data_IF_879164984947
#
_entry.id   IF_879164984947
#
_cell.length_a   1.000
_cell.length_b   1.000
_cell.length_c   1.000
_cell.angle_alpha   90.00
_cell.angle_beta   90.00
_cell.angle_gamma   90.00
#
_symmetry.space_group_name_H-M   'P 1'
#
loop_
_entity.id
_entity.type
_entity.pdbx_description
1 polymer ?
#
# COMPACT_ATOMS: atom_id res chain seq x y z
N UNK A 1 24.17 -23.27 12.67
CA UNK A 1 25.01 -22.22 12.61
C UNK A 1 24.36 -20.77 12.04
N UNK A 2 24.87 -19.72 12.52
CA UNK A 2 24.16 -18.62 12.19
C UNK A 2 24.54 -17.92 11.14
N UNK A 3 23.42 -17.47 10.34
CA UNK A 3 24.06 -16.45 8.35
C UNK A 3 23.43 -15.73 8.34
N UNK A 4 23.82 -14.24 8.08
CA UNK A 4 22.95 -13.08 7.78
C UNK A 4 23.46 -13.09 6.19
N UNK A 5 22.44 -13.12 5.45
CA UNK A 5 22.73 -12.63 3.60
C UNK A 5 22.20 -11.24 3.45
N UNK A 6 23.04 -11.00 3.09
CA UNK A 6 22.35 -9.26 2.47
C UNK A 6 22.22 -9.57 0.38
N UNK A 7 21.04 -9.01 -0.06
CA UNK A 7 21.00 -9.44 -1.48
C UNK A 7 21.04 -7.96 -1.95
N UNK A 8 21.50 -7.39 -2.75
CA UNK A 8 21.82 -6.58 -3.87
C UNK A 8 20.99 -6.95 -4.93
N UNK A 9 20.92 -5.70 -6.36
CA UNK A 9 20.31 -5.92 -7.37
C UNK A 9 20.29 -7.55 -7.82
N UNK A 10 22.13 -7.19 -8.16
CA UNK A 10 22.54 -8.89 -8.99
C UNK A 10 22.94 -10.04 -8.28
N UNK A 11 22.73 -9.38 -6.59
CA UNK A 11 22.34 -11.01 -5.93
C UNK A 11 20.93 -11.79 -5.81
N UNK A 12 20.04 -10.73 -5.68
CA UNK A 12 18.18 -10.97 -6.58
C UNK A 12 18.21 -11.73 -7.38
N UNK A 13 18.86 -11.11 -8.98
CA UNK A 13 18.59 -11.78 -10.10
C UNK A 13 18.99 -12.84 -9.84
N UNK A 14 19.51 -13.78 -8.57
CA UNK A 14 20.48 -15.30 -8.55
C UNK A 14 19.26 -15.55 -8.07
N UNK A 15 18.13 -15.40 -7.40
CA UNK A 15 17.12 -15.78 -7.10
C UNK A 15 15.75 -16.51 -7.90
N UNK A 16 16.47 -17.41 -8.57
CA UNK A 16 15.35 -17.51 -9.62
C UNK A 16 14.39 -18.73 -8.86
N UNK A 17 12.95 -18.72 -9.35
CA UNK A 17 12.33 -19.50 -8.64
C UNK A 17 12.73 -21.08 -8.25
N UNK A 18 13.37 -21.74 -9.39
CA UNK A 18 14.16 -22.89 -8.67
C UNK A 18 14.98 -22.51 -7.29
N UNK A 19 15.86 -21.88 -7.29
CA UNK A 19 16.38 -21.19 -5.85
C UNK A 19 15.36 -21.25 -4.97
N UNK A 20 14.38 -20.21 -5.00
CA UNK A 20 13.61 -20.33 -3.99
C UNK A 20 12.53 -21.03 -4.06
N UNK A 21 12.06 -22.16 -4.83
CA UNK A 21 11.87 -23.46 -4.39
C UNK A 21 12.99 -24.67 -3.44
N UNK A 22 13.96 -24.11 -3.94
CA UNK A 22 14.87 -25.01 -2.64
C UNK A 22 14.88 -24.81 -1.56
N UNK A 23 14.63 -23.49 -0.74
CA UNK A 23 14.59 -23.30 0.23
C UNK A 23 13.86 -24.14 1.59
N UNK A 24 14.02 -24.32 2.25
CA UNK A 24 13.49 -25.40 3.43
C UNK A 24 12.81 -24.48 4.27
N UNK A 25 11.36 -24.26 4.64
CA UNK A 25 10.42 -23.64 4.86
C UNK A 25 9.86 -22.23 4.26
N UNK A 26 10.31 -21.35 5.06
CA UNK A 26 10.01 -20.07 4.17
C UNK A 26 10.64 -19.32 3.58
N UNK A 27 9.98 -18.40 2.42
CA UNK A 27 11.23 -17.82 1.93
C UNK A 27 11.44 -16.37 2.10
N UNK A 28 12.27 -15.96 2.05
CA UNK A 28 12.85 -13.72 2.04
C UNK A 28 11.72 -13.21 1.16
N UNK A 29 11.31 -13.58 -0.14
CA UNK A 29 11.08 -12.98 -1.40
C UNK A 29 10.44 -13.76 -2.27
N UNK A 30 9.45 -12.92 -3.07
CA UNK A 30 8.92 -13.66 -4.48
C UNK A 30 9.51 -12.98 -5.48
N UNK A 31 9.33 -14.04 -6.69
CA UNK A 31 9.56 -13.86 -7.89
C UNK A 31 8.96 -12.84 -8.57
N UNK A 32 7.99 -12.16 -8.18
CA UNK A 32 6.89 -10.41 -8.50
C UNK A 32 7.83 -10.07 -8.07
N UNK A 33 8.06 -9.76 -6.18
CA UNK A 33 9.18 -8.54 -6.08
C UNK A 33 10.21 -8.46 -6.53
N UNK A 34 10.93 -10.02 -6.96
CA UNK A 34 12.40 -9.30 -7.15
C UNK A 34 12.28 -8.97 -9.02
N UNK A 35 11.62 -9.15 -9.55
CA UNK A 35 11.29 -8.46 -11.05
C UNK A 35 10.84 -7.12 -11.23
N UNK A 36 9.72 -7.05 -9.75
CA UNK A 36 9.79 -5.32 -9.16
C UNK A 36 11.48 -4.50 -8.76
N UNK A 37 12.01 -4.81 -8.27
CA UNK A 37 13.06 -4.33 -7.84
C UNK A 37 13.84 -4.49 -8.83
N UNK A 38 14.08 -5.49 -9.46
CA UNK A 38 15.31 -5.23 -10.60
C UNK A 38 14.89 -4.19 -11.47
N UNK A 39 13.80 -3.96 -11.67
CA UNK A 39 13.45 -3.01 -12.59
C UNK A 39 12.80 -1.90 -12.24
N UNK A 40 13.17 -1.32 -10.61
CA UNK A 40 12.47 0.05 -10.01
C UNK A 40 13.34 1.08 -10.54
N UNK A 41 13.42 2.11 -11.06
CA UNK A 41 14.52 2.93 -11.52
C UNK A 41 14.81 3.88 -10.17
N UNK A 42 14.48 3.78 -8.88
CA UNK A 42 15.22 4.31 -7.64
C UNK A 42 16.12 3.22 -7.36
N UNK A 43 16.20 2.36 -7.57
CA UNK A 43 17.33 1.22 -7.12
C UNK A 43 18.31 1.14 -8.05
N UNK A 44 19.94 1.53 -7.03
CA UNK A 44 21.06 1.57 -7.89
C UNK A 44 21.58 -0.28 -7.52
N UNK A 45 22.53 -0.56 -8.18
CA UNK A 45 23.32 -1.82 -8.70
C UNK A 45 23.65 -2.10 -6.90
N UNK A 46 24.22 -1.34 -6.43
CA UNK A 46 24.72 -1.18 -4.81
C UNK A 46 24.02 -1.26 -3.73
N UNK A 47 22.81 -1.36 -4.14
CA UNK A 47 21.20 -0.75 -3.07
C UNK A 47 21.40 -2.44 -2.06
N UNK A 48 21.89 -2.25 -1.03
CA UNK A 48 21.25 -3.73 -0.40
C UNK A 48 19.57 -3.72 -0.22
N UNK A 49 18.84 -4.85 -1.19
CA UNK A 49 17.24 -4.52 -0.75
C UNK A 49 16.90 -5.73 0.12
N UNK A 50 17.35 -6.72 0.31
CA UNK A 50 16.93 -7.87 1.40
C UNK A 50 17.80 -7.83 2.40
N UNK A 51 17.93 -8.17 3.74
CA UNK A 51 18.24 -8.92 4.67
C UNK A 51 17.91 -10.19 5.48
N UNK A 52 18.38 -11.48 5.10
CA UNK A 52 17.87 -12.52 5.66
C UNK A 52 18.41 -13.21 6.23
N UNK A 53 17.72 -13.52 7.91
CA UNK A 53 19.07 -14.53 8.54
C UNK A 53 18.86 -15.69 9.09
N UNK A 54 19.50 -16.72 8.78
CA UNK A 54 19.26 -17.72 9.06
C UNK A 54 19.50 -18.82 10.03
N UNK A 55 19.40 -20.05 10.35
CA UNK A 55 20.04 -20.99 11.77
C UNK A 55 19.57 -21.97 11.02
N UNK A 56 20.55 -22.92 11.26
CA UNK A 56 20.66 -24.38 10.98
C UNK A 56 20.33 -24.62 9.48
N UNK A 57 20.13 -23.59 8.81
CA UNK A 57 19.83 -23.87 6.86
C UNK A 57 18.24 -23.07 7.09
N UNK A 58 17.39 -22.77 8.03
CA UNK A 58 16.32 -22.62 8.17
C UNK A 58 16.36 -21.18 8.54
N UNK A 59 15.28 -20.20 7.23
CA UNK A 59 15.11 -18.75 7.29
C UNK A 59 14.23 -18.38 8.63
N UNK A 60 15.08 -17.74 9.56
CA UNK A 60 14.50 -17.29 10.83
C UNK A 60 13.77 -15.95 10.70
N UNK A 61 14.64 -14.81 10.08
CA UNK A 61 13.65 -13.26 9.55
C UNK A 61 14.64 -12.87 8.39
N UNK A 62 13.83 -12.21 7.87
CA UNK A 62 13.72 -11.31 6.48
C UNK A 62 13.20 -9.71 6.86
N UNK A 63 14.10 -8.77 5.88
CA UNK A 63 14.00 -7.12 6.41
C UNK A 63 14.26 -6.88 4.77
N UNK A 64 13.24 -6.57 4.40
CA UNK A 64 13.04 -6.27 3.05
C UNK A 64 13.36 -4.08 2.96
N UNK A 65 14.09 -4.10 1.96
CA UNK A 65 14.13 -1.99 1.93
C UNK A 65 14.16 -2.05 0.35
N UNK A 66 12.70 -0.59 -0.07
CA UNK A 66 12.76 0.24 -0.76
C UNK A 66 12.99 0.88 -1.05
N UNK A 67 14.51 1.57 -1.98
CA UNK A 67 14.64 2.89 -2.04
C UNK A 67 13.54 3.75 -2.93
N UNK A 68 13.73 5.11 -2.07
CA UNK A 68 12.48 6.34 -3.28
C UNK A 68 13.66 7.62 -2.88
N UNK A 69 12.88 8.87 -3.60
CA UNK A 69 13.67 9.83 -3.15
C UNK A 69 12.81 10.58 -2.91
N UNK A 70 13.22 11.90 -1.84
CA UNK A 70 12.49 13.05 -1.57
C UNK A 70 12.40 13.83 -2.11
N UNK A 71 11.61 14.80 -2.35
CA UNK A 71 11.58 16.28 -2.86
C UNK A 71 12.72 16.77 -3.25
N UNK A 72 13.50 16.78 -2.23
CA UNK A 72 14.74 17.62 -1.67
C UNK A 72 15.92 16.70 -2.55
N UNK A 73 15.54 15.67 -3.23
CA UNK A 73 16.87 14.31 -3.99
C UNK A 73 17.57 13.31 -2.94
N UNK A 74 16.97 13.39 -1.62
CA UNK A 74 17.69 12.60 -0.91
C UNK A 74 17.07 11.23 -0.55
N UNK A 75 18.00 10.25 -1.31
CA UNK A 75 17.25 8.73 -1.17
C UNK A 75 17.02 8.26 0.28
N UNK A 76 16.04 7.85 0.41
CA UNK A 76 15.45 7.46 1.65
C UNK A 76 14.95 5.67 1.43
N UNK A 77 15.15 4.96 2.58
CA UNK A 77 15.12 3.57 2.28
C UNK A 77 13.47 3.19 3.57
N UNK A 78 12.82 2.52 2.57
CA UNK A 78 11.35 2.46 3.34
C UNK A 78 11.61 0.40 3.93
N UNK A 79 11.17 0.58 4.47
CA UNK A 79 10.71 -1.18 5.12
C UNK A 79 10.31 -2.04 3.84
N UNK A 80 10.62 -3.01 3.63
CA UNK A 80 9.20 -3.76 2.55
C UNK A 80 9.43 -5.55 3.00
N UNK A 81 8.73 -5.34 3.56
CA UNK A 81 8.18 -6.63 4.51
C UNK A 81 9.31 -6.84 5.25
N UNK A 82 8.78 -6.92 6.87
CA UNK A 82 9.87 -7.62 7.82
C UNK A 82 8.61 -8.68 8.70
N UNK A 83 9.47 -9.84 8.41
CA UNK A 83 9.13 -10.56 9.13
C UNK A 83 10.17 -11.68 9.91
N UNK A 84 10.15 -12.36 11.03
CA UNK A 84 10.26 -13.28 12.35
C UNK A 84 9.49 -14.28 12.78
N UNK A 85 10.04 -15.37 12.35
CA UNK A 85 10.00 -16.86 12.87
C UNK A 85 10.56 -17.06 14.06
N UNK A 86 9.70 -16.27 15.31
CA UNK A 86 10.28 -16.55 16.95
C UNK A 86 10.35 -17.67 17.16
N UNK A 87 9.67 -19.03 16.73
CA UNK A 87 9.89 -20.37 16.87
C UNK A 87 11.21 -20.90 16.95
N UNK A 88 12.24 -20.35 15.75
CA UNK A 88 13.68 -20.46 15.39
C UNK A 88 14.56 -19.90 16.26
N UNK A 89 14.03 -18.58 16.12
CA UNK A 89 15.40 -17.52 16.77
C UNK A 89 14.46 -16.49 17.59
N UNK A 90 14.22 -16.15 18.81
CA UNK A 90 13.20 -14.63 19.30
C UNK A 90 14.36 -13.85 19.15
N UNK A 91 15.09 -13.78 19.09
CA UNK A 91 16.04 -12.25 18.34
C UNK A 91 16.53 -12.21 17.17
N UNK A 92 15.70 -12.94 16.23
CA UNK A 92 15.80 -12.60 14.20
C UNK A 92 15.31 -12.14 14.50
N UNK A 93 14.47 -11.28 14.71
CA UNK A 93 13.56 -10.09 14.30
C UNK A 93 14.20 -8.55 14.13
N UNK A 94 15.12 -8.48 15.68
CA UNK A 94 16.43 -7.64 15.76
C UNK A 94 17.79 -7.62 15.32
N UNK A 95 17.78 -8.96 14.75
CA UNK A 95 19.23 -9.10 14.26
C UNK A 95 19.09 -8.19 12.64
N UNK A 96 18.03 -8.66 11.99
CA UNK A 96 17.90 -8.37 10.62
C UNK A 96 17.56 -6.71 10.63
N UNK A 97 16.53 -6.32 10.76
CA UNK A 97 16.39 -4.84 11.75
C UNK A 97 17.71 -3.91 11.76
N UNK A 98 18.42 -4.50 12.62
CA UNK A 98 20.19 -3.55 13.25
C UNK A 98 20.74 -3.26 12.17
N UNK A 99 20.89 -4.88 11.66
CA UNK A 99 21.99 -4.60 10.35
C UNK A 99 21.98 -3.74 8.92
N UNK A 100 20.23 -3.95 8.84
CA UNK A 100 19.60 -3.03 8.21
C UNK A 100 19.47 -1.31 8.27
N UNK A 101 19.47 -1.10 9.57
CA UNK A 101 19.94 0.58 10.70
C UNK A 101 21.26 0.66 10.47
N UNK A 102 22.40 0.00 10.91
CA UNK A 102 23.35 0.26 10.69
C UNK A 102 24.00 0.05 8.97
N UNK A 103 23.88 -0.45 8.27
CA UNK A 103 24.25 -0.04 6.88
C UNK A 103 23.11 1.27 6.25
N UNK A 104 22.57 1.61 6.73
CA UNK A 104 21.86 2.97 6.06
C UNK A 104 21.91 4.09 6.82
N UNK A 105 22.49 3.92 8.06
CA UNK A 105 23.11 5.13 8.56
C UNK A 105 21.67 5.82 9.36
N UNK A 106 21.32 4.65 9.67
CA UNK A 106 19.89 5.40 10.36
C UNK A 106 18.87 6.29 9.59
N UNK A 107 18.77 6.06 8.25
CA UNK A 107 17.92 7.03 6.88
C UNK A 107 17.19 6.09 6.58
N UNK A 108 16.46 5.02 7.49
CA UNK A 108 15.16 4.30 7.31
C UNK A 108 13.61 4.85 7.56
N UNK A 109 12.78 4.63 6.67
CA UNK A 109 11.70 5.07 6.90
C UNK A 109 10.31 4.04 7.16
N UNK A 110 9.31 3.86 7.71
CA UNK A 110 8.66 2.60 8.12
C UNK A 110 7.43 2.79 8.40
N UNK A 111 6.44 2.00 7.83
CA UNK A 111 5.31 2.12 7.56
C UNK A 111 4.34 0.86 8.16
N UNK A 112 3.08 0.99 8.20
CA UNK A 112 2.08 -0.47 8.53
C UNK A 112 2.84 -1.02 9.79
N UNK A 113 3.38 -0.37 11.10
CA UNK A 113 4.14 -1.30 12.15
C UNK A 113 2.55 -2.33 12.71
N UNK A 114 2.90 -3.14 13.08
CA UNK A 114 2.30 -3.86 14.04
C UNK A 114 2.35 -3.57 15.67
N UNK A 115 1.67 -3.62 16.46
CA UNK A 115 1.99 -3.28 17.95
C UNK A 115 3.46 -3.94 18.79
N UNK A 116 3.59 -5.44 18.31
CA UNK A 116 4.35 -5.65 18.55
C UNK A 116 6.28 -5.29 17.79
N UNK A 117 6.29 -4.72 16.70
CA UNK A 117 7.15 -4.00 15.86
C UNK A 117 6.89 -2.75 16.32
N UNK A 118 6.16 -1.84 16.71
CA UNK A 118 6.27 -0.48 17.08
C UNK A 118 7.24 -0.52 18.49
N UNK A 119 6.69 -1.47 19.31
CA UNK A 119 7.82 -1.62 20.93
C UNK A 119 9.19 -1.92 20.15
N UNK A 120 9.54 -2.76 19.50
CA UNK A 120 11.04 -2.86 19.05
C UNK A 120 11.40 -1.29 18.64
N UNK A 121 10.61 -0.49 17.67
CA UNK A 121 11.27 0.59 16.87
C UNK A 121 11.30 1.63 18.21
N UNK A 122 10.11 1.69 19.42
CA UNK A 122 10.32 2.63 20.25
C UNK A 122 11.52 2.34 21.28
N UNK A 123 12.32 1.06 21.52
CA UNK A 123 13.15 0.59 22.31
C UNK A 123 14.36 1.27 21.85
N UNK A 124 14.36 1.30 20.89
CA UNK A 124 15.74 1.86 20.31
C UNK A 124 15.93 3.52 20.38
N UNK A 125 14.91 4.16 20.17
CA UNK A 125 14.91 5.34 20.32
C UNK A 125 15.42 6.19 19.18
N UNK A 126 15.60 5.67 18.20
CA UNK A 126 16.75 6.45 17.20
C UNK A 126 15.28 6.83 16.33
N UNK A 127 13.72 6.28 15.98
CA UNK A 127 12.92 6.61 15.62
C UNK A 127 12.51 7.56 16.24
N UNK A 128 11.58 8.59 15.35
CA UNK A 128 10.24 9.51 15.63
C UNK A 128 9.15 9.34 14.77
N UNK A 129 7.99 9.74 15.24
CA UNK A 129 6.62 9.53 14.71
C UNK A 129 6.40 10.89 13.59
N UNK A 130 6.24 10.68 12.32
CA UNK A 130 6.29 11.91 11.29
C UNK A 130 4.62 12.42 11.25
N UNK A 131 3.90 11.60 11.14
CA UNK A 131 2.76 12.18 11.13
C UNK A 131 1.42 11.16 11.28
N UNK A 132 0.82 11.33 11.30
CA UNK A 132 -0.97 10.65 11.53
C UNK A 132 -1.53 11.13 10.19
N UNK A 133 -1.84 10.24 9.09
CA UNK A 133 -2.66 10.71 7.95
C UNK A 133 -4.40 10.39 8.70
N UNK A 134 -4.86 11.46 8.82
CA UNK A 134 -6.38 11.37 9.27
C UNK A 134 -7.06 10.80 8.40
N UNK A 135 -7.56 9.47 8.26
CA UNK A 135 -8.65 8.86 7.03
C UNK A 135 -9.79 8.21 7.57
N UNK A 136 -10.75 7.96 6.16
CA UNK A 136 -11.64 7.67 6.50
C UNK A 136 -12.19 6.83 5.66
N UNK A 137 -12.70 5.68 6.37
CA UNK A 137 -13.35 4.17 5.36
C UNK A 137 -14.61 4.59 5.36
N UNK A 138 -14.81 4.78 4.24
CA UNK A 138 -16.23 4.74 3.55
C UNK A 138 -16.88 3.38 3.42
N UNK A 139 -18.39 3.02 3.72
CA UNK A 139 -18.96 1.74 3.73
C UNK A 139 -20.11 2.14 2.19
N UNK A 140 -19.67 1.77 1.50
CA UNK A 140 -21.10 1.60 0.21
C UNK A 140 -21.57 0.36 0.32
N UNK A 141 -21.67 -1.10 0.86
CA UNK A 141 -22.50 -2.15 1.30
C UNK A 141 -22.18 -2.56 2.51
N UNK A 142 -23.23 -3.30 3.00
CA UNK A 142 -22.65 -4.06 4.02
C UNK A 142 -21.48 -4.83 3.97
N UNK A 143 -20.58 -5.00 5.07
CA UNK A 143 -20.01 -6.23 4.90
C UNK A 143 -19.95 -6.79 6.79
N UNK A 144 -21.05 -7.04 7.39
CA UNK A 144 -21.29 -7.21 8.67
C UNK A 144 -20.52 -8.23 9.13
N UNK A 145 -20.49 -9.25 7.86
CA UNK A 145 -19.90 -10.67 7.67
C UNK A 145 -18.54 -10.55 8.04
N UNK A 146 -18.21 -9.98 7.02
CA UNK A 146 -16.29 -9.77 7.14
C UNK A 146 -15.66 -8.91 8.39
N UNK A 147 -16.51 -7.60 9.11
CA UNK A 147 -16.30 -6.90 10.63
C UNK A 147 -16.68 -8.02 12.29
N UNK A 148 -18.06 -9.21 11.51
CA UNK A 148 -17.55 -9.60 12.96
C UNK A 148 -16.96 -10.64 13.03
N UNK A 149 -16.42 -11.53 12.35
CA UNK A 149 -15.60 -12.50 11.87
C UNK A 149 -14.08 -12.23 12.08
N UNK A 150 -13.72 -10.76 11.84
CA UNK A 150 -12.41 -10.64 12.07
C UNK A 150 -12.36 -10.13 13.15
N UNK A 151 -13.56 -9.52 13.78
CA UNK A 151 -13.39 -9.20 15.68
C UNK A 151 -13.68 -10.32 16.36
N UNK A 152 -14.20 -11.35 16.19
CA UNK A 152 -14.91 -12.47 16.48
C UNK A 152 -14.13 -13.55 15.86
N UNK A 153 -13.42 -14.17 15.51
CA UNK A 153 -12.94 -15.46 14.89
C UNK A 153 -13.91 -16.84 15.56
N UNK A 154 -14.37 -16.72 16.31
CA UNK A 154 -15.23 -17.76 17.27
C UNK A 154 -16.23 -18.09 16.18
N UNK A 155 -17.28 -17.01 16.11
CA UNK A 155 -18.16 -16.68 15.30
C UNK A 155 -18.19 -16.83 13.78
N UNK A 156 -17.15 -17.86 13.31
CA UNK A 156 -16.86 -18.03 12.06
C UNK A 156 -17.98 -19.14 11.02
N UNK A 157 -18.66 -20.08 12.14
CA UNK A 157 -19.88 -21.12 12.04
C UNK A 157 -20.91 -19.79 11.34
N UNK A 158 -21.22 -18.97 11.98
CA UNK A 158 -22.47 -17.70 11.31
C UNK A 158 -22.55 -17.12 10.39
N UNK A 159 -20.96 -17.23 9.60
CA UNK A 159 -20.86 -16.62 8.44
C UNK A 159 -22.13 -16.97 7.21
N UNK A 160 -22.66 -17.86 7.03
CA UNK A 160 -23.71 -17.98 5.93
C UNK A 160 -24.76 -17.56 6.00
N UNK A 161 -25.16 -17.05 8.03
CA UNK A 161 -26.30 -16.17 8.07
C UNK A 161 -26.16 -14.49 7.76
N UNK A 162 -24.43 -14.40 8.45
CA UNK A 162 -24.61 -12.73 8.52
C UNK A 162 -24.39 -12.66 7.03
N UNK A 163 -23.74 -13.42 5.82
CA UNK A 163 -23.97 -13.12 4.59
C UNK A 163 -25.07 -12.89 3.85
N UNK A 164 -26.10 -13.77 4.49
CA UNK A 164 -27.44 -13.62 4.44
C UNK A 164 -28.03 -12.37 4.64
N UNK A 165 -27.69 -11.55 5.73
CA UNK A 165 -28.02 -10.46 6.71
C UNK A 165 -27.20 -9.01 5.64
N UNK A 166 -25.85 -9.45 5.17
CA UNK A 166 -25.57 -8.61 4.46
C UNK A 166 -26.08 -8.33 2.27
N UNK A 167 -26.34 -9.72 2.02
CA UNK A 167 -27.24 -9.31 1.17
C UNK A 167 -28.51 -8.56 1.00
N UNK A 168 -29.29 -9.55 2.27
CA UNK A 168 -30.76 -8.37 2.59
C UNK A 168 -30.66 -6.99 1.98
N UNK A 169 -29.61 -6.32 3.69
CA UNK A 169 -28.83 -5.21 3.50
C UNK A 169 -28.52 -4.55 2.01
N UNK A 170 -27.76 -5.06 1.06
CA UNK A 170 -27.42 -4.50 0.10
C UNK A 170 -28.54 -4.75 -0.95
N UNK A 171 -29.41 -5.66 -1.30
CA UNK A 171 -30.49 -5.68 -1.67
C UNK A 171 -31.32 -4.50 -1.84
N UNK A 172 -31.57 -3.82 -0.69
CA UNK A 172 -32.60 -2.97 -0.34
C UNK A 172 -32.17 -1.51 -0.66
N UNK A 173 -30.37 -1.53 -0.07
CA UNK A 173 -29.67 -0.13 -0.99
C UNK A 173 -29.63 -0.17 -2.24
N UNK A 174 -29.93 -1.36 -3.22
CA UNK A 174 -29.81 -1.18 -4.47
C UNK A 174 -30.99 -0.49 -4.93
N UNK A 175 -31.82 -0.80 -4.54
CA UNK A 175 -33.52 -0.03 -4.69
C UNK A 175 -33.30 1.28 -4.61
N UNK A 176 -32.41 2.07 -4.01
CA UNK A 176 -32.17 3.31 -4.02
C UNK A 176 -32.11 3.76 -5.15
N UNK A 177 -32.75 3.89 -6.23
CA UNK A 177 -32.65 4.55 -7.72
C UNK A 177 -31.00 5.56 -7.27
N UNK A 178 -30.73 5.40 -8.17
CA UNK A 178 -29.41 6.78 -8.55
C UNK A 178 -30.21 7.83 -9.40
N UNK A 179 -30.30 9.17 -8.88
CA UNK A 179 -30.13 10.24 -9.47
C UNK A 179 -29.43 10.09 -10.62
N UNK A 180 -28.93 9.97 -11.80
CA UNK A 180 -28.37 10.28 -12.69
C UNK A 180 -28.10 12.03 -12.72
N UNK A 181 -26.95 12.13 -11.78
CA UNK A 181 -25.91 13.52 -11.91
C UNK A 181 -25.71 13.85 -13.48
N UNK A 182 -26.27 14.74 -13.22
CA UNK A 182 -25.83 15.73 -14.86
C UNK A 182 -24.14 16.29 -14.08
N UNK A 183 -23.21 15.47 -14.37
CA UNK A 183 -22.29 15.35 -13.93
C UNK A 183 -21.42 16.39 -14.95
N UNK A 184 -20.64 16.95 -14.68
CA UNK A 184 -20.05 18.39 -15.67
C UNK A 184 -18.70 17.37 -15.85
N UNK A 185 -18.08 16.58 -15.16
CA UNK A 185 -16.75 16.13 -15.05
C UNK A 185 -17.06 14.51 -15.73
N UNK A 186 -16.04 14.71 -17.10
CA UNK A 186 -15.64 13.31 -17.29
C UNK A 186 -14.75 12.71 -16.83
N UNK A 187 -14.93 10.94 -16.84
CA UNK A 187 -13.82 10.27 -15.81
C UNK A 187 -13.51 9.36 -16.93
N UNK A 188 -12.24 9.15 -16.75
CA UNK A 188 -11.70 7.98 -18.09
C UNK A 188 -10.94 7.31 -17.14
N UNK A 189 -10.69 6.27 -17.16
CA UNK A 189 -9.49 5.13 -16.69
C UNK A 189 -8.63 4.98 -17.75
N UNK A 190 -7.34 4.93 -17.03
CA UNK A 190 -6.28 4.96 -17.94
C UNK A 190 -5.52 3.70 -17.38
N UNK A 191 -4.74 2.97 -18.02
CA UNK A 191 -3.98 1.92 -17.49
C UNK A 191 -2.58 2.25 -17.44
N UNK A 192 -2.13 3.65 -17.70
CA UNK A 192 -0.95 4.05 -16.81
C UNK A 192 -1.29 5.89 -16.69
N UNK A 193 -0.54 6.47 -15.65
CA UNK A 193 -0.52 8.07 -16.41
C UNK A 193 0.69 8.78 -17.45
N UNK A 194 -0.05 9.16 -17.87
CA UNK A 194 -0.04 9.78 -19.58
C UNK A 194 0.91 11.40 -18.83
N UNK A 195 1.34 11.65 -20.20
CA UNK A 195 2.41 12.65 -19.97
C UNK A 195 1.46 14.19 -19.55
N UNK A 196 -0.01 14.60 -20.19
CA UNK A 196 -0.84 15.24 -19.92
C UNK A 196 -1.27 15.39 -18.48
N UNK A 197 -1.51 13.95 -17.95
CA UNK A 197 -1.54 13.65 -15.97
C UNK A 197 -0.37 14.29 -15.70
N UNK A 198 0.75 13.71 -15.59
CA UNK A 198 2.24 13.65 -15.31
C UNK A 198 1.97 15.30 -15.32
N UNK A 199 2.00 16.03 -16.35
CA UNK A 199 1.77 18.21 -16.49
C UNK A 199 0.95 17.88 -15.01
N UNK A 200 -0.40 17.88 -14.99
CA UNK A 200 -1.26 18.00 -14.20
C UNK A 200 -0.56 17.73 -12.68
N UNK A 201 -0.16 16.67 -12.47
CA UNK A 201 0.10 16.15 -11.03
C UNK A 201 1.63 17.12 -10.94
N UNK A 202 2.52 17.23 -11.70
CA UNK A 202 3.53 18.01 -11.80
C UNK A 202 3.61 19.84 -11.24
N UNK A 203 2.36 20.05 -11.80
CA UNK A 203 1.82 21.45 -11.61
C UNK A 203 1.20 21.70 -10.40
N UNK A 204 0.77 20.41 -9.64
CA UNK A 204 -0.17 20.52 -8.30
C UNK A 204 0.12 19.89 -6.95
N UNK A 205 1.66 19.12 -7.55
CA UNK A 205 2.32 18.24 -6.22
C UNK A 205 2.83 19.05 -5.53
N UNK A 206 2.47 18.98 -4.25
CA UNK A 206 3.83 19.50 -3.00
C UNK A 206 4.01 18.37 -2.37
N UNK A 207 4.72 17.35 -2.63
CA UNK A 207 4.73 16.18 -2.36
C UNK A 207 5.79 15.93 -1.14
N UNK A 208 6.32 15.37 -0.61
CA UNK A 208 7.36 14.50 0.38
C UNK A 208 8.31 13.78 -0.63
N UNK A 209 7.49 12.99 -1.25
CA UNK A 209 8.60 12.34 -2.45
C UNK A 209 8.76 12.78 -3.64
N UNK A 210 9.22 12.49 -4.61
CA UNK A 210 9.71 13.42 -5.70
C UNK A 210 9.47 12.59 -7.39
N UNK A 211 9.04 11.46 -7.10
CA UNK A 211 9.09 10.56 -8.27
C UNK A 211 7.58 9.63 -8.58
N UNK A 212 6.65 10.80 -8.10
CA UNK A 212 5.23 9.81 -7.36
C UNK A 212 5.01 8.88 -8.66
N UNK A 213 5.04 10.33 -9.76
CA UNK A 213 4.40 8.93 -11.04
C UNK A 213 4.95 7.94 -11.70
N UNK A 214 6.30 8.25 -11.48
CA UNK A 214 7.46 6.63 -11.94
C UNK A 214 6.73 6.10 -10.77
N UNK A 215 6.50 6.32 -9.81
CA UNK A 215 6.40 5.26 -8.84
C UNK A 215 4.65 4.57 -9.05
N UNK A 216 3.75 5.08 -9.36
CA UNK A 216 2.51 4.74 -10.17
C UNK A 216 2.77 3.84 -11.32
N UNK A 217 3.24 4.15 -12.17
CA UNK A 217 3.51 3.29 -13.34
C UNK A 217 4.26 1.90 -13.20
N UNK A 218 5.21 2.21 -11.93
CA UNK A 218 6.32 1.32 -12.08
C UNK A 218 5.10 0.30 -11.00
N UNK A 219 4.37 0.76 -10.32
CA UNK A 219 3.49 -0.38 -9.47
C UNK A 219 2.90 -0.95 -10.25
N UNK A 220 2.13 -0.39 -11.43
CA UNK A 220 1.05 -0.91 -12.14
C UNK A 220 1.82 -2.23 -13.25
N UNK A 221 2.89 -2.10 -13.48
CA UNK A 221 3.50 -2.28 -14.35
C UNK A 221 4.18 -3.70 -13.98
N UNK A 222 4.56 -3.33 -12.34
CA UNK A 222 5.24 -4.98 -11.58
C UNK A 222 4.31 -4.80 -9.92
N UNK A 223 3.57 -5.71 -10.44
CA UNK A 223 2.62 -5.83 -9.08
C UNK A 223 2.72 -6.95 -8.49
N UNK A 224 2.52 -6.83 -7.07
CA UNK A 224 3.27 -8.25 -6.33
C UNK A 224 2.48 -8.66 -5.83
N UNK A 225 1.49 -8.65 -5.98
CA UNK A 225 -0.23 -9.71 -5.50
C UNK A 225 -0.39 -10.07 -7.35
N UNK A 226 -0.74 -11.50 -7.35
CA UNK A 226 -1.62 -12.45 -8.18
C UNK A 226 -2.63 -12.26 -7.93
N UNK A 227 -3.48 -12.77 -9.25
CA UNK A 227 -4.71 -13.03 -9.61
C UNK A 227 -4.89 -14.70 -9.74
N UNK A 228 -4.47 -15.32 -10.16
CA UNK A 228 -4.37 -16.21 -10.59
C UNK A 228 -3.96 -17.71 -9.67
N UNK A 229 -5.03 -18.25 -9.19
CA UNK A 229 -5.01 -19.76 -8.52
C UNK A 229 -3.91 -20.61 -8.60
N UNK A 230 -3.05 -20.23 -9.49
CA UNK A 230 -1.61 -21.20 -9.59
C UNK A 230 -1.53 -21.78 -8.26
N UNK A 231 -0.99 -22.92 -8.41
CA UNK A 231 -0.25 -23.23 -6.72
C UNK A 231 0.54 -23.03 -7.39
N UNK A 232 1.47 -22.04 -6.73
CA UNK A 232 2.38 -21.93 -6.75
C UNK A 232 3.55 -22.38 -5.62
N UNK A 233 4.56 -22.70 -5.46
CA UNK A 233 5.68 -23.22 -4.47
C UNK A 233 5.61 -21.64 -3.23
N UNK A 234 5.68 -20.76 -4.34
CA UNK A 234 5.92 -19.51 -3.77
C UNK A 234 4.88 -18.97 -2.62
N UNK A 235 3.71 -19.13 -3.29
CA UNK A 235 2.23 -18.90 -2.17
C UNK A 235 2.30 -19.78 -1.10
N UNK A 236 2.97 -20.60 -0.74
CA UNK A 236 2.81 -21.61 -0.34
C UNK A 236 3.88 -21.44 1.24
N UNK A 237 5.34 -20.95 0.28
CA UNK A 237 6.10 -20.68 1.18
C UNK A 237 6.31 -19.30 1.69
N UNK A 238 5.55 -18.01 0.97
CA UNK A 238 6.07 -16.98 2.03
C UNK A 238 4.53 -16.66 2.62
N UNK A 239 5.36 -15.53 3.55
CA UNK A 239 4.70 -15.14 4.56
C UNK A 239 3.46 -14.47 4.48
N UNK A 240 3.47 -13.14 3.93
CA UNK A 240 2.57 -12.41 3.65
C UNK A 240 1.73 -13.15 2.13
N UNK A 241 0.65 -12.41 2.22
CA UNK A 241 -0.08 -12.80 0.99
C UNK A 241 0.22 -12.52 -0.38
N UNK A 242 0.59 -12.95 -1.01
CA UNK A 242 0.88 -12.55 -2.71
C UNK A 242 -0.70 -13.20 -3.31
N UNK A 243 -1.95 -13.22 -3.23
CA UNK A 243 -2.96 -13.64 -3.91
C UNK A 243 -4.34 -13.01 -3.69
N UNK A 244 -4.86 -12.59 -4.46
CA UNK A 244 -6.09 -11.98 -4.83
C UNK A 244 -6.80 -12.31 -5.26
N UNK A 245 -8.26 -12.58 -4.92
CA UNK A 245 -9.21 -12.84 -6.28
C UNK A 245 -9.43 -12.06 -7.36
N UNK A 246 -9.48 -10.46 -6.72
CA UNK A 246 -9.61 -8.91 -7.45
C UNK A 246 -8.47 -8.52 -6.70
N UNK A 247 -7.45 -7.87 -8.03
CA UNK A 247 -6.44 -6.71 -7.58
C UNK A 247 -6.02 -6.15 -8.73
N UNK A 248 -6.79 -5.18 -8.93
CA UNK A 248 -6.65 -3.84 -9.57
C UNK A 248 -6.29 -2.46 -9.55
N UNK A 249 -5.60 -1.67 -10.58
CA UNK A 249 -5.04 -0.81 -10.39
C UNK A 249 -6.03 0.53 -11.28
N UNK A 250 -6.70 1.57 -10.66
CA UNK A 250 -6.56 2.50 -11.78
C UNK A 250 -6.21 3.77 -11.49
N UNK A 251 -5.89 4.29 -12.59
CA UNK A 251 -5.49 5.71 -12.69
C UNK A 251 -6.94 6.53 -13.62
N UNK A 252 -7.26 7.04 -12.64
CA UNK A 252 -8.60 8.03 -12.38
C UNK A 252 -8.40 9.37 -13.41
N UNK A 253 -8.28 9.74 -14.24
CA UNK A 253 -8.19 11.16 -14.94
C UNK A 253 -9.84 11.69 -15.33
N UNK A 254 -9.96 13.13 -14.38
CA UNK A 254 -11.44 14.01 -13.78
C UNK A 254 -10.56 14.82 -15.33
N UNK A 255 -12.00 15.26 -16.19
CA UNK A 255 -11.64 16.93 -17.18
C UNK A 255 -13.18 17.26 -16.97
N UNK A 256 -13.09 18.72 -17.54
CA UNK A 256 -13.96 19.38 -17.69
C UNK A 256 -13.65 20.15 -19.04
N UNK A 257 -14.69 19.89 -20.10
CA UNK A 257 -14.03 20.61 -21.14
C UNK A 257 -12.83 20.67 -21.50
N UNK A 258 -12.23 19.44 -21.39
CA UNK A 258 -11.47 18.89 -21.99
C UNK A 258 -9.93 19.13 -20.91
N UNK A 259 -10.02 20.08 -20.26
CA UNK A 259 -9.63 20.25 -19.11
C UNK A 259 -9.11 19.44 -18.14
N UNK A 260 -8.07 19.05 -17.56
CA UNK A 260 -7.85 17.76 -16.42
C UNK A 260 -8.20 19.02 -15.66
N UNK A 261 -8.81 18.69 -14.39
CA UNK A 261 -9.20 18.96 -13.24
C UNK A 261 -9.08 17.96 -11.83
N UNK A 262 -8.17 16.59 -11.71
CA UNK A 262 -8.07 15.64 -10.97
C UNK A 262 -7.68 14.47 -11.89
N UNK A 263 -6.73 13.73 -10.69
CA UNK A 263 -5.74 12.78 -11.27
C UNK A 263 -5.92 11.90 -9.96
N UNK A 264 -6.50 10.41 -10.27
CA UNK A 264 -6.58 9.79 -8.84
C UNK A 264 -6.02 8.46 -9.00
N UNK A 265 -4.65 7.62 -8.35
CA UNK A 265 -4.34 6.80 -7.86
C UNK A 265 -5.28 6.10 -7.35
N UNK A 266 -5.93 4.84 -7.56
CA UNK A 266 -7.11 3.61 -6.65
C UNK A 266 -6.56 2.56 -6.99
N UNK A 267 -6.47 1.68 -6.00
CA UNK A 267 -5.88 0.44 -5.54
C UNK A 267 -7.16 -0.42 -5.43
N UNK A 268 -7.72 -1.58 -6.06
CA UNK A 268 -8.70 -2.17 -5.78
C UNK A 268 -8.03 -3.59 -5.30
N UNK A 269 -8.16 -4.26 -4.08
CA UNK A 269 -8.30 -5.29 -3.47
C UNK A 269 -9.85 -5.82 -2.92
N UNK A 270 -10.23 -7.38 -3.59
CA UNK A 270 -11.47 -7.78 -3.19
C UNK A 270 -12.74 -6.66 -2.87
N UNK A 271 -12.84 -6.03 -3.71
CA UNK A 271 -14.22 -4.87 -3.84
C UNK A 271 -13.70 -3.87 -2.55
N UNK A 272 -12.68 -4.16 -1.54
CA UNK A 272 -12.26 -2.77 -1.27
C UNK A 272 -10.86 -2.12 -1.67
N UNK A 273 -11.69 -0.86 -2.28
CA UNK A 273 -10.88 0.36 -3.00
C UNK A 273 -10.03 1.09 -1.77
N UNK A 274 -8.75 1.28 -2.53
CA UNK A 274 -8.38 2.37 -1.32
C UNK A 274 -7.29 3.34 -2.19
N UNK A 275 -7.63 4.99 -1.66
CA UNK A 275 -6.95 5.99 -2.31
C UNK A 275 -5.26 6.01 -1.94
N UNK A 276 -4.57 5.38 -3.05
CA UNK A 276 -3.10 6.19 -2.65
C UNK A 276 -2.72 7.39 -2.92
N UNK A 277 -3.13 7.88 -4.28
CA UNK A 277 -2.50 9.18 -4.70
C UNK A 277 -3.92 9.82 -5.05
N UNK A 278 -3.87 11.29 -4.86
CA UNK A 278 -4.86 12.14 -5.38
C UNK A 278 -4.29 13.69 -5.57
N UNK A 279 -4.62 14.11 -6.42
CA UNK A 279 -4.17 15.49 -7.37
C UNK A 279 -5.31 15.55 -7.93
N UNK A 280 -5.61 17.37 -7.54
CA UNK A 280 -6.66 17.84 -8.22
C UNK A 280 -7.18 19.42 -7.73
N UNK A 281 -7.89 19.88 -8.73
CA UNK A 281 -8.42 21.53 -8.23
C UNK A 281 -9.67 21.69 -7.49
N UNK A 282 -9.06 22.20 -6.61
CA UNK A 282 -9.98 22.57 -5.45
C UNK A 282 -11.12 22.97 -6.11
N UNK A 283 -11.68 23.99 -6.99
CA UNK A 283 -12.59 25.26 -7.13
C UNK A 283 -13.31 23.62 -8.12
N UNK A 284 -13.49 22.44 -8.16
CA UNK A 284 -14.41 21.34 -8.54
C UNK A 284 -14.36 19.93 -7.81
N UNK A 285 -14.00 20.66 -6.29
CA UNK A 285 -13.81 19.32 -5.27
C UNK A 285 -15.27 18.92 -4.98
N UNK A 286 -16.13 19.65 -5.23
CA UNK A 286 -18.03 19.17 -4.85
C UNK A 286 -18.21 17.98 -6.09
N UNK A 287 -17.90 18.07 -7.30
CA UNK A 287 -18.33 17.77 -8.18
C UNK A 287 -17.04 16.13 -8.49
N UNK A 288 -15.96 16.47 -8.15
CA UNK A 288 -15.11 15.59 -7.86
C UNK A 288 -15.47 14.25 -6.99
N UNK A 289 -16.04 14.81 -6.13
CA UNK A 289 -16.12 14.04 -5.41
C UNK A 289 -17.47 13.11 -5.22
N UNK A 290 -18.64 13.49 -5.89
CA UNK A 290 -19.64 13.04 -7.02
C UNK A 290 -19.59 12.28 -7.72
N UNK A 291 -18.22 12.75 -8.61
CA UNK A 291 -17.96 11.36 -9.93
C UNK A 291 -17.15 9.68 -9.03
N UNK A 292 -16.26 10.67 -8.39
CA UNK A 292 -16.17 9.39 -7.14
C UNK A 292 -16.50 8.15 -6.52
N UNK A 293 -18.14 9.02 -5.82
CA UNK A 293 -18.91 8.27 -5.25
C UNK A 293 -19.51 7.43 -6.49
N UNK A 294 -20.08 7.86 -8.08
CA UNK A 294 -20.66 7.34 -8.82
C UNK A 294 -20.02 6.17 -9.42
N UNK A 295 -18.12 6.28 -9.31
CA UNK A 295 -17.26 5.30 -9.62
C UNK A 295 -17.63 4.42 -8.63
N UNK A 296 -17.38 4.63 -7.66
CA UNK A 296 -17.29 3.30 -6.44
C UNK A 296 -18.38 2.38 -5.98
N UNK A 297 -19.18 3.11 -6.21
CA UNK A 297 -21.17 3.08 -5.96
C UNK A 297 -21.43 1.28 -6.35
N UNK A 298 -21.04 1.16 -7.69
CA UNK A 298 -21.42 -0.17 -8.18
C UNK A 298 -20.50 -1.43 -8.17
N UNK A 299 -19.34 -0.93 -7.54
CA UNK A 299 -18.03 -1.90 -7.62
C UNK A 299 -17.18 -2.21 -6.48
N UNK A 300 -17.76 -1.04 -5.23
CA UNK A 300 -16.63 -1.07 -4.30
C UNK A 300 -17.70 -1.24 -3.04
N UNK A 301 -17.33 -2.07 -2.03
CA UNK A 301 -18.01 -2.87 -0.89
C UNK A 301 -17.58 -1.73 0.10
N UNK A 302 -15.93 -0.80 0.21
CA UNK A 302 -15.45 0.19 0.73
C UNK A 302 -14.42 0.86 0.14
N UNK A 303 -14.50 2.44 0.51
CA UNK A 303 -13.71 2.90 0.35
C UNK A 303 -12.48 3.69 0.79
N UNK A 304 -11.07 3.65 1.24
CA UNK A 304 -10.72 4.46 2.14
C UNK A 304 -9.69 5.52 1.30
N UNK A 305 -9.73 6.33 1.66
CA UNK A 305 -9.38 7.75 1.87
C UNK A 305 -8.32 8.58 2.62
N UNK A 306 -7.18 8.59 2.79
CA UNK A 306 -6.52 9.95 3.82
C UNK A 306 -6.35 11.08 3.36
N UNK A 307 -6.81 11.63 2.38
CA UNK A 307 -6.72 12.88 2.20
C UNK A 307 -7.97 13.58 2.36
N UNK A 308 -8.05 14.88 3.22
CA UNK A 308 -8.59 14.93 4.59
C UNK A 308 -9.62 16.19 3.80
N UNK A 309 -9.20 17.03 3.24
CA UNK A 309 -9.81 17.81 2.17
C UNK A 309 -11.01 16.91 1.01
N UNK A 310 -10.31 16.29 0.08
CA UNK A 310 -11.03 15.13 -0.43
C UNK A 310 -12.31 14.22 0.44
N UNK A 311 -12.15 13.69 1.49
CA UNK A 311 -13.10 12.94 2.56
C UNK A 311 -14.06 13.98 3.03
N UNK A 312 -14.13 15.51 3.21
CA UNK A 312 -14.75 16.83 3.96
C UNK A 312 -15.80 16.42 3.03
N UNK A 313 -15.69 16.38 1.51
CA UNK A 313 -16.95 16.59 0.32
C UNK A 313 -17.20 15.44 0.35
N UNK A 314 -16.44 13.91 0.36
CA UNK A 314 -17.36 12.72 0.45
C UNK A 314 -17.99 12.19 1.63
N UNK A 315 -18.05 12.74 2.50
CA UNK A 315 -18.55 12.78 3.94
C UNK A 315 -19.81 13.31 4.10
N UNK A 316 -20.60 14.14 2.52
CA UNK A 316 -21.55 14.80 2.29
C UNK A 316 -22.71 14.35 1.47
N UNK A 317 -21.92 13.10 1.13
CA UNK A 317 -22.47 11.85 0.05
C UNK A 317 -23.25 10.82 1.08
N UNK A 318 -24.12 10.04 0.12
CA UNK A 318 -24.74 9.02 1.04
C UNK A 318 -24.27 7.52 0.85
N UNK A 319 -23.12 7.38 1.73
CA UNK A 319 -22.62 6.14 2.36
C UNK A 319 -23.11 5.77 3.46
N UNK A 320 -23.32 4.12 3.23
CA UNK A 320 -23.82 3.45 4.47
C UNK A 320 -23.54 3.55 5.61
N UNK A 321 -21.99 3.91 6.31
CA UNK A 321 -21.70 4.16 7.09
C UNK A 321 -20.07 4.95 6.71
N UNK A 322 -19.71 5.61 7.50
CA UNK A 322 -18.41 6.13 7.80
C UNK A 322 -17.44 5.85 9.27
N UNK A 323 -16.15 5.74 9.11
CA UNK A 323 -15.17 4.89 9.96
C UNK A 323 -14.20 5.49 9.82
N UNK A 324 -13.65 6.45 11.17
CA UNK A 324 -12.57 7.65 10.95
C UNK A 324 -11.61 6.01 10.94
N UNK A 325 -10.39 6.36 10.09
CA UNK A 325 -9.23 5.80 10.56
C UNK A 325 -7.18 6.61 10.25
N UNK A 326 -6.67 6.04 10.90
CA UNK A 326 -5.47 6.63 11.12
C UNK A 326 -4.43 5.73 9.64
N UNK A 327 -3.42 6.79 9.36
CA UNK A 327 -2.02 6.09 9.21
C UNK A 327 -0.80 6.45 9.77
N UNK A 328 -0.23 5.79 10.10
CA UNK A 328 1.35 6.00 10.45
C UNK A 328 2.65 6.11 9.83
N UNK A 329 3.22 7.32 9.30
CA UNK A 329 4.89 6.98 9.10
C UNK A 329 5.55 7.33 10.05
N UNK A 330 6.50 6.62 10.52
CA UNK A 330 7.96 6.58 11.26
C UNK A 330 9.45 6.61 10.70
N UNK A 331 9.85 7.72 11.00
CA UNK A 331 10.83 7.78 10.38
C UNK A 331 12.25 8.08 11.38
N UNK A 332 13.71 7.83 11.04
CA UNK A 332 14.70 8.13 11.67
C UNK A 332 15.07 9.40 12.08
N UNK A 333 15.35 9.61 13.02
CA UNK A 333 15.12 11.07 13.59
C UNK A 333 16.19 12.55 13.28
N UNK A 334 17.30 11.04 12.51
CA UNK A 334 18.47 12.18 11.18
C UNK A 334 18.08 12.41 10.28
N UNK A 335 16.58 12.20 9.92
CA UNK A 335 15.72 12.60 8.36
C UNK A 335 14.93 13.61 8.86
N UNK A 336 14.71 14.07 10.49
CA UNK A 336 13.76 15.04 10.70
C UNK A 336 14.13 16.52 9.67
N UNK A 337 14.71 17.01 9.49
CA UNK A 337 15.14 17.87 8.49
C UNK A 337 14.30 18.27 6.98
N UNK A 338 14.35 16.87 6.84
CA UNK A 338 13.64 16.68 5.36
C UNK A 338 12.09 16.87 6.04
N UNK A 339 11.38 17.01 7.10
CA UNK A 339 9.98 16.95 7.10
C UNK A 339 9.94 18.61 7.36
N UNK A 340 8.89 19.14 6.50
CA UNK A 340 8.22 20.40 6.52
C UNK A 340 6.73 19.92 6.98
N UNK A 341 5.52 20.86 7.46
CA UNK A 341 4.22 21.20 7.65
C UNK A 341 3.55 21.38 6.52
N UNK A 342 4.69 21.56 5.42
CA UNK A 342 3.50 22.00 4.14
C UNK A 342 3.35 20.88 2.97
N UNK A 343 4.18 20.36 3.22
CA UNK A 343 4.28 19.07 2.47
C UNK A 343 3.29 18.23 2.40
N UNK A 344 2.50 17.32 1.47
CA UNK A 344 1.34 16.57 1.15
C UNK A 344 2.05 15.26 1.22
N UNK A 345 1.50 14.64 2.10
CA UNK A 345 1.67 13.06 2.70
C UNK A 345 0.66 12.20 1.79
N UNK A 346 1.09 11.47 0.74
CA UNK A 346 0.16 10.36 0.50
C UNK A 346 0.14 9.03 0.83
N UNK A 347 -0.99 8.44 0.67
CA UNK A 347 -0.95 6.71 1.20
C UNK A 347 -0.24 6.09 1.01
N UNK A 348 0.55 6.51 -0.54
CA UNK A 348 0.84 5.60 -1.37
C UNK A 348 2.46 5.34 -1.27
N UNK A 349 2.88 5.88 -0.37
CA UNK A 349 4.58 6.55 -0.16
C UNK A 349 4.96 4.93 0.67
N UNK A 350 6.07 4.76 0.23
CA UNK A 350 6.76 3.05 0.69
C UNK A 350 6.43 1.95 -0.59
N UNK A 351 6.55 0.66 0.33
CA UNK A 351 6.04 -0.48 -0.60
C UNK A 351 4.60 -0.55 -0.61
N UNK A 352 3.81 0.04 0.22
CA UNK A 352 2.38 -0.08 -0.44
C UNK A 352 1.58 -0.14 -0.78
N UNK A 353 2.22 0.76 -2.46
CA UNK A 353 1.46 1.37 -3.41
C UNK A 353 1.45 -0.18 -4.26
N UNK A 354 2.28 -1.04 -3.85
CA UNK A 354 2.66 -2.70 -4.70
C UNK A 354 1.03 -3.70 -4.40
N UNK A 355 0.63 -3.18 -3.32
CA UNK A 355 -0.34 -4.32 -2.25
C UNK A 355 -1.36 -4.24 -2.01
#
# INVERSE_FOLDING_TARGET
MKDIRTYNKKQLQKLTPDVLSSFNGEIPITSARIKSFINNPNIDDNDTLLFAYFRDNKLASYFGILPEYSANGEKLYWNSGWRANTNIDKRSASIVFYKALNLYSNKLMLNHLTPHTKQIIDSTKVFSKIKILDGKKFFLKSVLSEIIIAKKPKLKHLKPLLNITDLSINSILSLKKNAKSKNIIKLEILDEIDTNCELFINNNKNEFISDSVQNINHAIKYKWLVTNKSFDIENQKYFFSLHSNIFENYVLKLSVNNTIVGVFYIVNRENNFKLYYSYFNNKFLSEIAKELYFFLKNSAKTFLSFDTILNSELSKLDFLFIKDTVQFYTYSKQLKYLFNNKQKYQAGFGDVIYT
#
